data_IF_779980122162
#
_entry.id   IF_779980122162
#
_cell.length_a   1.000
_cell.length_b   1.000
_cell.length_c   1.000
_cell.angle_alpha   90.00
_cell.angle_beta   90.00
_cell.angle_gamma   90.00
#
_symmetry.space_group_name_H-M   'P 1'
#
loop_
_entity.id
_entity.type
_entity.pdbx_description
1 polymer ?
#
# COMPACT_ATOMS: atom_id res chain seq x y z
N UNK A 1 26.65 9.54 32.31
CA UNK A 1 27.04 10.02 30.64
C UNK A 1 26.53 8.56 29.54
N UNK A 2 26.91 7.37 30.66
CA UNK A 2 27.37 5.79 30.00
C UNK A 2 26.15 5.71 29.67
N UNK A 3 24.78 5.60 30.24
CA UNK A 3 23.49 4.79 30.04
C UNK A 3 23.25 5.63 28.68
N UNK A 4 23.32 7.25 29.48
CA UNK A 4 22.69 8.13 27.85
C UNK A 4 22.91 7.16 26.38
N UNK A 5 24.52 7.30 26.13
CA UNK A 5 25.25 7.12 25.37
C UNK A 5 24.57 5.77 24.93
N UNK A 6 24.54 4.19 25.56
CA UNK A 6 24.23 3.45 25.47
C UNK A 6 22.74 3.24 24.69
N UNK A 7 21.63 4.13 25.12
CA UNK A 7 20.24 4.53 24.88
C UNK A 7 19.82 5.00 23.80
N UNK A 8 21.11 5.94 23.14
CA UNK A 8 21.00 6.81 21.94
C UNK A 8 21.31 5.29 21.07
N UNK A 9 22.44 5.07 20.76
CA UNK A 9 22.98 3.54 20.22
C UNK A 9 21.93 2.92 19.58
N UNK A 10 21.36 2.77 20.66
CA UNK A 10 20.25 1.76 20.68
C UNK A 10 18.96 2.09 20.47
N UNK A 11 18.23 3.46 19.73
CA UNK A 11 17.27 4.16 19.65
C UNK A 11 17.40 4.12 18.05
N UNK A 12 18.51 4.73 17.69
CA UNK A 12 19.38 4.85 16.19
C UNK A 12 18.80 3.56 15.39
N UNK A 13 18.80 2.20 15.39
CA UNK A 13 18.46 1.28 14.61
C UNK A 13 16.73 1.06 14.78
N UNK A 14 16.21 1.73 16.04
CA UNK A 14 14.82 1.26 16.13
C UNK A 14 14.19 2.81 15.26
N UNK A 15 14.63 3.78 15.44
CA UNK A 15 13.82 4.80 14.51
C UNK A 15 14.04 4.77 13.08
N UNK A 16 15.23 3.89 12.34
CA UNK A 16 15.71 3.58 11.34
C UNK A 16 14.46 2.55 10.84
N UNK A 17 14.15 1.70 11.67
CA UNK A 17 12.81 0.96 11.37
C UNK A 17 11.75 0.98 10.93
N UNK A 18 11.57 2.09 11.94
CA UNK A 18 10.29 2.53 12.08
C UNK A 18 10.03 3.88 10.84
N UNK A 19 10.93 4.39 10.71
CA UNK A 19 11.42 5.20 9.50
C UNK A 19 10.55 4.49 8.35
N UNK A 20 11.34 3.45 7.78
CA UNK A 20 11.52 2.52 6.86
C UNK A 20 10.15 1.79 6.61
N UNK A 21 9.69 1.34 7.52
CA UNK A 21 8.22 0.96 7.72
C UNK A 21 6.86 1.53 7.46
N UNK A 22 6.88 3.03 8.34
CA UNK A 22 6.28 4.10 8.53
C UNK A 22 6.22 5.12 7.14
N UNK A 23 6.97 5.73 6.73
CA UNK A 23 7.45 6.83 6.01
C UNK A 23 8.36 7.05 4.78
N UNK A 24 8.83 5.71 4.50
CA UNK A 24 10.19 5.24 2.98
C UNK A 24 8.63 5.18 2.18
N UNK A 25 9.19 6.22 1.08
CA UNK A 25 8.49 6.24 -0.11
C UNK A 25 9.63 5.43 -1.04
N UNK A 26 8.77 4.82 -1.71
CA UNK A 26 9.23 3.55 -3.14
C UNK A 26 9.00 3.78 -3.82
N UNK A 27 9.71 3.74 -4.84
CA UNK A 27 9.39 4.15 -6.31
C UNK A 27 8.22 3.06 -7.14
N UNK A 28 7.53 3.70 -7.95
CA UNK A 28 6.48 2.90 -8.37
C UNK A 28 6.88 1.36 -9.60
N UNK A 29 8.10 1.58 -9.40
CA UNK A 29 8.74 0.34 -10.32
C UNK A 29 9.20 -0.41 -8.65
N UNK A 30 9.29 -0.23 -7.64
CA UNK A 30 9.26 -1.20 -6.37
C UNK A 30 8.17 -2.20 -6.96
N UNK A 31 6.80 -1.67 -6.80
CA UNK A 31 6.06 -2.27 -7.02
C UNK A 31 5.15 -2.76 -8.25
N UNK A 32 6.28 -2.61 -9.36
CA UNK A 32 5.51 -3.02 -10.64
C UNK A 32 5.11 -2.02 -11.48
N UNK A 33 5.40 -1.30 -12.64
CA UNK A 33 4.77 -0.27 -12.77
C UNK A 33 3.62 -0.56 -13.69
N UNK A 34 3.52 -1.96 -14.03
CA UNK A 34 2.10 -2.46 -14.84
C UNK A 34 0.82 -2.80 -13.39
N UNK A 35 1.37 -3.03 -12.56
CA UNK A 35 0.24 -3.37 -11.72
C UNK A 35 0.08 -2.34 -11.05
N UNK A 36 0.67 -0.79 -10.80
CA UNK A 36 0.12 -0.18 -10.49
C UNK A 36 -0.68 1.00 -11.56
N UNK A 37 0.02 0.83 -12.50
CA UNK A 37 -1.22 1.27 -13.65
C UNK A 37 -2.68 0.31 -13.80
N UNK A 38 -2.35 -0.77 -13.56
CA UNK A 38 -3.64 -1.72 -13.31
C UNK A 38 -4.46 -0.92 -12.24
N UNK A 39 -3.91 -0.72 -11.04
CA UNK A 39 -4.91 -0.37 -10.07
C UNK A 39 -5.14 1.52 -9.61
N UNK A 40 -4.07 2.02 -10.65
CA UNK A 40 -4.32 3.14 -11.33
C UNK A 40 -6.06 3.22 -11.84
N UNK A 41 -6.32 2.58 -12.70
CA UNK A 41 -7.53 2.58 -13.53
C UNK A 41 -8.70 2.29 -12.76
N UNK A 42 -8.45 2.08 -11.89
CA UNK A 42 -9.62 1.83 -10.95
C UNK A 42 -10.01 2.86 -9.67
N UNK A 43 -8.68 4.09 -9.54
CA UNK A 43 -8.71 4.58 -8.07
C UNK A 43 -8.68 6.09 -8.63
N UNK A 44 -9.47 6.61 -7.31
CA UNK A 44 -9.32 7.86 -8.14
C UNK A 44 -8.63 8.89 -8.69
N UNK A 45 -8.98 10.08 -9.28
CA UNK A 45 -7.79 11.01 -9.74
C UNK A 45 -6.88 11.92 -8.73
N UNK A 46 -7.47 11.88 -7.35
CA UNK A 46 -7.02 12.41 -6.10
C UNK A 46 -5.53 11.59 -6.33
N UNK A 47 -6.23 10.44 -6.08
CA UNK A 47 -4.86 9.07 -5.67
C UNK A 47 -4.00 9.46 -6.66
N UNK A 48 -4.41 8.79 -7.83
CA UNK A 48 -3.77 9.05 -9.07
C UNK A 48 -2.87 9.99 -8.94
N UNK A 49 -2.74 11.19 -9.03
CA UNK A 49 -2.43 12.81 -8.66
C UNK A 49 -1.12 12.46 -7.96
N UNK A 50 -1.48 12.00 -6.46
CA UNK A 50 -0.50 12.06 -5.45
C UNK A 50 0.57 11.15 -5.91
N UNK A 51 0.27 10.17 -6.29
CA UNK A 51 1.05 8.89 -6.19
C UNK A 51 2.40 9.05 -7.41
N UNK A 52 1.26 9.51 -8.99
CA UNK A 52 2.71 10.09 -10.11
C UNK A 52 3.21 10.96 -9.87
N UNK A 53 2.77 12.09 -9.00
CA UNK A 53 3.48 12.82 -9.07
C UNK A 53 4.67 13.35 -7.70
N UNK A 54 4.20 12.59 -7.04
CA UNK A 54 5.26 11.87 -5.88
C UNK A 54 6.10 11.09 -6.47
N UNK A 55 6.22 10.41 -7.17
CA UNK A 55 6.96 9.39 -8.39
C UNK A 55 7.11 8.27 -7.31
N UNK A 56 6.22 7.92 -6.21
CA UNK A 56 6.37 6.88 -5.34
C UNK A 56 4.96 6.70 -4.55
N UNK A 57 4.84 5.90 -3.48
CA UNK A 57 3.73 5.86 -2.57
C UNK A 57 4.59 4.80 -1.17
N UNK A 58 4.34 5.08 0.01
CA UNK A 58 4.71 3.92 1.25
C UNK A 58 4.13 2.55 0.70
N UNK A 59 4.74 1.36 1.22
CA UNK A 59 4.65 0.23 1.34
C UNK A 59 3.39 -0.35 1.72
N UNK A 60 2.94 0.65 3.17
CA UNK A 60 1.61 0.54 3.61
C UNK A 60 0.37 1.18 2.94
N UNK A 61 0.61 2.02 1.98
CA UNK A 61 -0.40 2.27 0.97
C UNK A 61 -0.80 1.70 0.12
N UNK A 62 0.53 0.98 -0.49
CA UNK A 62 0.04 0.09 -1.44
C UNK A 62 -0.12 -1.06 -1.15
N UNK A 63 -0.38 -1.62 -0.03
CA UNK A 63 -1.35 -3.16 0.63
C UNK A 63 -2.31 -2.42 0.89
N UNK A 64 -2.82 -1.28 1.64
CA UNK A 64 -3.94 -0.48 1.82
C UNK A 64 -5.27 -0.52 0.66
N UNK A 65 -4.51 -0.22 -0.54
CA UNK A 65 -5.33 0.11 -1.57
C UNK A 65 -5.66 -1.42 -2.63
N UNK A 66 -4.47 -2.17 -2.85
CA UNK A 66 -5.05 -3.53 -2.91
C UNK A 66 -5.85 -4.48 -1.95
N UNK A 67 -5.79 -4.33 -0.80
CA UNK A 67 -6.88 -4.96 0.22
C UNK A 67 -8.33 -4.21 -0.26
N UNK A 68 -8.42 -2.86 -0.54
CA UNK A 68 -9.96 -2.72 -0.46
C UNK A 68 -9.69 -2.88 -2.26
N UNK A 69 -9.23 -2.64 -2.93
CA UNK A 69 -9.68 -3.26 -4.60
C UNK A 69 -10.08 -5.22 -4.49
N UNK A 70 -9.25 -5.60 -3.55
CA UNK A 70 -9.54 -7.35 -3.37
C UNK A 70 -11.39 -7.31 -2.81
N UNK A 71 -11.21 -6.82 -2.06
CA UNK A 71 -12.52 -6.29 -1.07
C UNK A 71 -13.59 -6.43 -1.79
N UNK A 72 -13.41 -5.44 -2.69
CA UNK A 72 -14.62 -4.74 -3.52
C UNK A 72 -14.88 -5.92 -4.61
N UNK A 73 -14.07 -6.47 -5.43
CA UNK A 73 -14.42 -7.74 -6.40
C UNK A 73 -14.94 -8.92 -5.74
N UNK A 74 -14.00 -9.30 -4.68
CA UNK A 74 -15.14 -9.84 -3.31
C UNK A 74 -16.17 -10.06 -3.34
N UNK A 75 -16.81 -8.96 -3.37
CA UNK A 75 -17.95 -8.31 -3.03
C UNK A 75 -18.71 -8.72 -3.95
N UNK A 76 -18.68 -7.97 -5.20
CA UNK A 76 -19.19 -8.03 -6.14
C UNK A 76 -18.80 -9.30 -7.08
N UNK A 77 -18.44 -10.32 -6.82
CA UNK A 77 -18.36 -11.77 -7.07
C UNK A 77 -19.38 -12.45 -6.28
N UNK A 78 -19.45 -12.14 -4.82
CA UNK A 78 -20.44 -12.66 -4.15
C UNK A 78 -22.08 -11.99 -4.49
N UNK A 79 -22.16 -11.10 -5.09
CA UNK A 79 -23.38 -10.27 -5.30
C UNK A 79 -24.02 -10.81 -6.53
N UNK A 80 -22.77 -11.68 -7.50
CA UNK A 80 -23.14 -12.20 -8.76
C UNK A 80 -23.64 -13.66 -8.86
N UNK A 81 -23.43 -14.06 -7.67
CA UNK A 81 -22.99 -15.69 -7.28
C UNK A 81 -24.49 -16.03 -7.23
N UNK A 82 -25.09 -14.89 -5.86
CA UNK A 82 -26.54 -14.53 -5.63
C UNK A 82 -27.80 -14.14 -6.25
N UNK A 83 -26.99 -13.57 -7.28
CA UNK A 83 -27.96 -12.92 -8.47
C UNK A 83 -28.18 -13.79 -9.61
N UNK A 84 -26.97 -14.91 -9.69
CA UNK A 84 -26.93 -16.13 -10.56
C UNK A 84 -26.66 -17.37 -10.35
N UNK A 85 -27.42 -17.80 -9.58
CA UNK A 85 -27.02 -18.96 -9.06
C UNK A 85 -27.07 -20.22 -9.68
N UNK A 86 -26.06 -20.86 -9.82
CA UNK A 86 -25.33 -21.89 -10.99
C UNK A 86 -26.96 -22.80 -11.05
N UNK A 87 -27.61 -22.81 -12.43
CA UNK A 87 -28.95 -23.74 -12.56
C UNK A 87 -28.13 -25.00 -12.57
N UNK A 88 -28.44 -25.93 -11.69
CA UNK A 88 -28.27 -27.64 -11.52
C UNK A 88 -29.01 -28.20 -12.56
#
# INVERSE_FOLDING_TARGET
MEILITLAILCVPVIYILWDKYFRIYPLSYFGIENVQRVAKWEGPEWREQVFLEGGMTNREWIKINTRQLETFKSELQHRKVQFPPSD
#
